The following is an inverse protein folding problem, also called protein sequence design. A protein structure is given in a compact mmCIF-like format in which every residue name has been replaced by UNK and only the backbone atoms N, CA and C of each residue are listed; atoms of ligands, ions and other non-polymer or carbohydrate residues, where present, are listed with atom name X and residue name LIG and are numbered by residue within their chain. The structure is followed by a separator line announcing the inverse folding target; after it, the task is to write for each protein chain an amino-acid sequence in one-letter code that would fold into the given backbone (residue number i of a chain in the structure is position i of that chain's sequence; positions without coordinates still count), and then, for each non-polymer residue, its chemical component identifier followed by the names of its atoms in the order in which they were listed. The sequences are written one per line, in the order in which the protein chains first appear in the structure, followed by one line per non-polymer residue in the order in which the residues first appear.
data_IF_830607434582
#
_entry.id   IF_830607434582
#
_cell.length_a   1.000
_cell.length_b   1.000
_cell.length_c   1.000
_cell.angle_alpha   90.00
_cell.angle_beta   90.00
_cell.angle_gamma   90.00
#
_symmetry.space_group_name_H-M   'P 1'
#
loop_
_entity.id
_entity.type
_entity.pdbx_description
1 polymer ?
#
# COMPACT_ATOMS: atom_id res chain seq x y z
N UNK A 1 -18.64 24.74 -8.27
CA UNK A 1 -19.99 24.57 -9.30
C UNK A 1 -19.98 23.36 -10.15
N UNK A 2 -20.48 22.55 -9.54
CA UNK A 2 -20.85 21.02 -9.81
C UNK A 2 -22.23 20.74 -9.04
N UNK A 3 -23.12 21.48 -10.45
CA UNK A 3 -24.68 21.31 -9.85
C UNK A 3 -24.81 19.96 -11.45
N UNK A 4 -25.15 18.73 -10.63
CA UNK A 4 -25.78 17.76 -11.17
C UNK A 4 -26.64 16.80 -9.85
N UNK A 5 -27.69 16.69 -9.61
CA UNK A 5 -28.26 16.13 -9.16
C UNK A 5 -27.75 14.88 -9.30
N UNK A 6 -26.98 13.78 -9.10
CA UNK A 6 -26.74 12.47 -9.61
C UNK A 6 -27.32 11.85 -8.56
N UNK A 7 -28.13 10.81 -8.73
CA UNK A 7 -29.60 9.71 -8.01
C UNK A 7 -28.66 8.41 -8.56
N UNK A 8 -27.87 8.13 -7.48
CA UNK A 8 -27.30 6.53 -7.70
C UNK A 8 -28.38 5.77 -6.71
N UNK A 9 -28.45 4.78 -7.93
CA UNK A 9 -29.64 4.03 -7.24
C UNK A 9 -28.88 2.90 -7.83
N UNK A 10 -28.84 2.34 -6.84
CA UNK A 10 -28.38 0.64 -6.70
C UNK A 10 -29.47 -0.16 -6.67
N UNK A 11 -29.71 -0.71 -8.00
CA UNK A 11 -31.00 -1.74 -8.52
C UNK A 11 -30.63 -3.30 -7.70
N UNK A 12 -29.55 -3.42 -7.45
CA UNK A 12 -29.03 -4.98 -6.97
C UNK A 12 -27.71 -4.93 -6.61
N UNK A 13 -27.21 -5.80 -5.62
CA UNK A 13 -25.75 -5.35 -4.69
C UNK A 13 -26.12 -6.92 -3.70
N UNK A 14 -25.01 -7.76 -4.41
CA UNK A 14 -24.79 -9.47 -4.26
C UNK A 14 -23.38 -9.64 -4.42
N UNK A 15 -22.94 -9.76 -2.78
CA UNK A 15 -21.53 -10.21 -2.38
C UNK A 15 -21.39 -11.54 -2.32
N UNK A 16 -20.41 -12.21 -3.39
CA UNK A 16 -20.69 -13.84 -3.24
C UNK A 16 -19.20 -14.50 -2.49
N UNK A 17 -19.41 -14.59 -1.19
CA UNK A 17 -17.90 -15.04 -0.34
C UNK A 17 -17.77 -16.42 -0.60
N UNK A 18 -17.09 -16.95 -1.11
CA UNK A 18 -16.43 -18.29 -0.67
C UNK A 18 -16.22 -19.14 0.44
N UNK A 19 -17.32 -20.15 1.23
CA UNK A 19 -16.89 -20.76 2.38
C UNK A 19 -16.54 -21.71 2.54
N UNK A 20 -15.44 -22.18 3.30
CA UNK A 20 -15.12 -23.44 3.08
C UNK A 20 -15.10 -24.00 4.11
N UNK A 21 -15.71 -25.27 3.73
CA UNK A 21 -16.35 -26.26 4.61
C UNK A 21 -14.95 -26.63 5.65
N UNK A 22 -14.51 -26.90 6.58
CA UNK A 22 -13.08 -27.35 7.19
C UNK A 22 -13.51 -29.09 8.15
N UNK A 23 -12.44 -29.90 7.99
CA UNK A 23 -13.02 -31.06 8.25
C UNK A 23 -13.23 -31.58 9.90
N UNK A 24 -13.88 -31.49 10.65
CA UNK A 24 -14.11 -31.92 12.17
C UNK A 24 -13.09 -32.57 12.58
N UNK A 25 -11.93 -32.97 12.00
CA UNK A 25 -10.90 -33.20 12.77
C UNK A 25 -9.94 -32.21 13.06
N UNK A 26 -9.74 -31.63 12.11
CA UNK A 26 -8.99 -30.00 12.42
C UNK A 26 -9.87 -29.17 13.54
N UNK A 27 -10.96 -29.07 13.59
CA UNK A 27 -11.96 -28.45 14.00
C UNK A 27 -11.22 -28.96 15.74
N UNK A 28 -11.66 -29.80 16.21
CA UNK A 28 -11.67 -30.54 17.89
C UNK A 28 -9.98 -30.81 18.08
N UNK A 29 -8.85 -30.98 16.53
CA UNK A 29 -7.41 -30.54 17.23
C UNK A 29 -7.09 -28.68 17.40
N UNK A 30 -7.80 -28.11 16.74
CA UNK A 30 -7.28 -26.58 17.10
C UNK A 30 -8.23 -26.47 18.68
N UNK A 31 -9.66 -26.98 19.20
CA UNK A 31 -10.10 -26.79 20.36
C UNK A 31 -8.89 -27.41 21.76
N UNK A 32 -8.83 -28.75 20.97
CA UNK A 32 -8.03 -29.20 22.41
C UNK A 32 -6.21 -28.32 22.23
N UNK A 33 -6.07 -27.55 21.12
CA UNK A 33 -5.00 -26.66 21.17
C UNK A 33 -5.06 -25.82 21.96
N UNK A 34 -5.87 -25.01 21.77
CA UNK A 34 -6.74 -23.66 22.08
C UNK A 34 -6.39 -23.97 24.02
N UNK A 35 -7.06 -25.27 24.36
CA UNK A 35 -7.07 -25.43 25.72
C UNK A 35 -6.17 -25.63 26.75
N UNK A 36 -4.44 -26.09 25.91
CA UNK A 36 -3.24 -26.11 26.26
C UNK A 36 -2.56 -25.07 26.35
N UNK A 37 -2.65 -23.74 25.54
CA UNK A 37 -1.72 -22.64 25.20
C UNK A 37 -2.79 -21.66 24.49
N UNK A 38 -2.87 -20.75 24.63
CA UNK A 38 -2.91 -19.16 23.87
C UNK A 38 -2.79 -19.05 22.61
N UNK A 39 -3.83 -18.59 21.62
CA UNK A 39 -3.38 -18.68 20.04
C UNK A 39 -2.57 -16.89 19.92
N UNK A 40 -1.68 -17.42 19.13
CA UNK A 40 -1.07 -15.99 18.58
C UNK A 40 -1.53 -15.56 17.64
N UNK A 41 -2.51 -14.72 17.33
CA UNK A 41 -2.68 -14.12 15.99
C UNK A 41 -1.73 -13.28 14.83
N UNK A 42 -0.70 -13.40 14.12
CA UNK A 42 0.16 -12.17 13.62
C UNK A 42 -0.67 -11.19 12.98
N UNK A 43 -0.63 -9.90 13.39
CA UNK A 43 -1.68 -8.91 13.20
C UNK A 43 -0.31 -8.48 11.77
N UNK A 44 -0.34 -7.94 10.60
CA UNK A 44 0.31 -7.11 9.81
C UNK A 44 -0.55 -6.02 9.60
N UNK A 45 0.60 -5.39 10.66
CA UNK A 45 -0.14 -3.62 10.28
C UNK A 45 0.61 -2.88 9.34
N UNK A 46 -0.64 -2.09 8.43
CA UNK A 46 -0.03 -1.44 7.29
C UNK A 46 -0.03 0.31 7.31
N UNK A 47 0.79 0.93 7.81
CA UNK A 47 1.22 2.08 7.77
C UNK A 47 1.21 3.21 6.50
N UNK A 48 -0.30 3.93 6.15
CA UNK A 48 0.48 5.04 5.36
C UNK A 48 1.32 6.22 5.59
N UNK A 49 1.68 6.46 5.06
CA UNK A 49 2.28 8.01 5.14
C UNK A 49 2.21 9.04 3.36
N UNK A 50 1.69 10.39 3.59
CA UNK A 50 1.45 10.98 2.81
C UNK A 50 2.36 12.21 3.10
N UNK A 51 2.90 12.27 1.65
CA UNK A 51 3.75 13.36 1.30
C UNK A 51 3.93 14.23 0.66
N UNK A 52 3.54 15.44 0.74
CA UNK A 52 3.56 16.76 -0.52
C UNK A 52 4.62 17.18 -0.99
N UNK A 53 4.96 16.89 -2.21
CA UNK A 53 5.69 17.02 -3.30
C UNK A 53 5.44 18.50 -4.14
N UNK A 54 6.26 19.84 -3.70
CA UNK A 54 6.26 21.04 -4.75
C UNK A 54 6.48 20.87 -6.00
N UNK A 55 5.42 21.52 -7.12
CA UNK A 55 5.88 21.55 -8.27
C UNK A 55 7.29 22.47 -8.61
N UNK A 56 7.75 21.49 -9.71
CA UNK A 56 8.88 22.08 -9.81
C UNK A 56 10.34 21.42 -9.24
N UNK A 57 10.56 20.24 -7.98
CA UNK A 57 11.25 19.66 -7.01
C UNK A 57 11.77 18.55 -7.94
N UNK A 58 13.16 18.85 -8.18
CA UNK A 58 13.93 17.67 -9.08
C UNK A 58 14.01 16.62 -7.92
N UNK A 59 14.45 16.92 -6.32
CA UNK A 59 14.78 15.86 -5.13
C UNK A 59 14.15 16.00 -4.35
N UNK A 60 13.56 15.25 -3.37
CA UNK A 60 12.38 15.09 -2.39
C UNK A 60 13.10 14.26 -1.34
N UNK A 61 13.54 14.89 -0.14
CA UNK A 61 13.90 13.32 1.47
C UNK A 61 13.65 13.95 2.15
N UNK A 62 12.98 12.79 2.50
CA UNK A 62 12.11 12.77 3.88
C UNK A 62 13.17 11.90 5.04
N UNK A 63 13.51 12.40 5.71
CA UNK A 63 14.14 11.76 7.08
C UNK A 63 12.74 11.16 8.39
N UNK A 64 13.28 10.26 8.74
CA UNK A 64 12.62 9.51 9.73
C UNK A 64 11.02 9.82 9.26
N UNK A 65 11.12 8.66 8.24
CA UNK A 65 9.82 8.25 7.31
C UNK A 65 8.86 7.25 8.52
N UNK A 66 9.83 6.23 8.98
CA UNK A 66 9.01 5.54 9.87
C UNK A 66 9.55 5.52 11.56
N UNK A 67 8.90 6.02 12.60
CA UNK A 67 9.76 5.93 13.75
C UNK A 67 9.14 4.71 14.94
N UNK A 68 9.98 3.87 15.27
CA UNK A 68 9.57 2.78 15.89
C UNK A 68 9.78 1.74 15.19
N UNK A 69 8.76 0.85 14.90
CA UNK A 69 8.94 0.02 14.31
C UNK A 69 8.87 -0.07 13.02
N UNK A 70 10.12 -0.81 12.28
CA UNK A 70 10.45 -0.82 10.93
C UNK A 70 9.78 -1.68 10.01
N UNK A 71 9.28 -1.30 9.23
CA UNK A 71 7.92 -2.04 7.98
C UNK A 71 8.80 -3.34 7.63
N UNK A 72 8.33 -4.45 7.10
CA UNK A 72 8.99 -5.50 6.45
C UNK A 72 8.99 -4.90 4.82
N UNK A 73 7.91 -4.04 4.47
CA UNK A 73 7.78 -4.11 2.81
C UNK A 73 7.45 -2.46 2.54
N UNK A 74 7.84 -1.44 2.17
CA UNK A 74 7.79 -0.31 1.36
C UNK A 74 7.03 -0.44 0.03
N UNK A 75 5.82 0.18 -0.04
CA UNK A 75 5.50 0.61 -1.26
C UNK A 75 5.16 2.11 -1.51
N UNK A 76 5.38 2.71 -2.51
CA UNK A 76 5.76 3.95 -3.49
C UNK A 76 4.75 4.10 -4.31
N UNK A 77 3.78 5.52 -4.04
CA UNK A 77 2.77 5.67 -4.96
C UNK A 77 2.86 7.47 -5.06
N UNK A 78 2.78 7.72 -6.53
CA UNK A 78 2.38 8.90 -6.58
C UNK A 78 1.54 9.27 -7.15
N UNK A 79 0.85 10.16 -6.70
CA UNK A 79 -0.62 11.14 -7.13
C UNK A 79 -0.60 12.62 -7.38
N UNK A 80 -1.97 12.51 -8.26
CA UNK A 80 -1.96 14.03 -7.93
C UNK A 80 -1.94 14.60 -7.02
N UNK A 81 -1.90 15.96 -6.47
CA UNK A 81 -2.51 16.29 -5.18
C UNK A 81 -4.05 16.81 -5.26
N UNK A 82 -3.92 16.76 -6.59
CA UNK A 82 -5.95 17.06 -7.13
C UNK A 82 -6.73 16.08 -6.93
N UNK A 83 -5.96 14.80 -7.29
CA UNK A 83 -6.56 13.62 -7.32
C UNK A 83 -7.03 13.33 -5.88
N UNK A 84 -5.76 13.13 -5.04
CA UNK A 84 -5.75 12.84 -3.81
C UNK A 84 -6.84 13.25 -2.85
N UNK A 85 -6.90 14.86 -3.02
CA UNK A 85 -7.94 15.87 -2.41
C UNK A 85 -9.18 15.60 -2.76
N UNK A 86 -9.44 14.72 -3.86
CA UNK A 86 -10.95 14.69 -4.33
C UNK A 86 -11.65 15.07 -5.19
N UNK A 87 -10.62 15.84 -6.44
CA UNK A 87 -11.37 16.26 -7.48
C UNK A 87 -11.89 15.25 -8.59
N UNK A 88 -13.52 15.54 -9.01
CA UNK A 88 -14.19 14.69 -9.58
C UNK A 88 -13.60 14.54 -10.45
N UNK A 89 -12.88 14.90 -11.63
CA UNK A 89 -12.16 14.76 -12.88
C UNK A 89 -10.85 14.36 -13.11
N UNK A 90 -10.81 13.06 -11.74
CA UNK A 90 -9.03 12.91 -11.84
C UNK A 90 -9.61 11.79 -10.40
N UNK A 91 -9.16 10.83 -10.75
CA UNK A 91 -8.80 9.60 -10.25
C UNK A 91 -7.41 9.28 -8.67
N UNK A 92 -7.72 9.39 -7.69
CA UNK A 92 -6.82 8.52 -6.59
C UNK A 92 -6.22 7.29 -7.08
N UNK A 93 -6.65 6.71 -7.66
CA UNK A 93 -6.15 5.11 -8.11
C UNK A 93 -5.26 5.03 -8.87
N UNK A 94 -4.86 6.74 -10.33
CA UNK A 94 -4.07 6.70 -11.11
C UNK A 94 -2.69 7.19 -10.39
N UNK A 95 -1.93 5.74 -10.40
CA UNK A 95 -0.71 5.95 -10.08
C UNK A 95 0.04 6.70 -11.15
N UNK A 96 1.13 7.87 -11.00
CA UNK A 96 1.91 7.95 -12.24
C UNK A 96 3.08 8.51 -11.52
N UNK A 97 4.15 7.70 -12.59
CA UNK A 97 5.73 7.53 -12.08
C UNK A 97 6.30 8.82 -12.36
N UNK A 98 5.66 10.18 -12.91
CA UNK A 98 6.40 11.18 -13.09
C UNK A 98 7.79 11.43 -13.64
N UNK A 99 7.99 10.72 -14.07
CA UNK A 99 9.71 10.73 -14.51
C UNK A 99 11.04 10.68 -13.28
N UNK A 100 10.45 9.81 -12.12
CA UNK A 100 11.14 9.27 -11.33
C UNK A 100 12.54 8.85 -11.35
N UNK A 101 13.46 9.37 -11.28
CA UNK A 101 14.78 8.60 -11.65
C UNK A 101 15.74 7.85 -11.04
N UNK A 102 15.15 8.05 -9.73
CA UNK A 102 16.68 7.38 -8.68
C UNK A 102 15.36 7.22 -7.19
N UNK A 103 15.26 6.45 -6.46
CA UNK A 103 14.95 5.78 -5.28
C UNK A 103 15.91 5.32 -4.59
N UNK A 104 16.09 6.23 -3.14
CA UNK A 104 17.25 5.55 -2.45
C UNK A 104 16.39 5.72 -1.44
N UNK A 105 16.23 4.75 -0.52
CA UNK A 105 15.88 4.06 0.89
C UNK A 105 17.00 3.83 1.84
N UNK A 106 17.30 4.32 2.75
CA UNK A 106 17.71 4.39 3.77
C UNK A 106 17.49 3.75 5.14
N UNK A 107 18.06 2.98 6.07
CA UNK A 107 17.83 2.45 7.18
C UNK A 107 18.89 2.58 7.91
N UNK A 108 18.98 3.29 9.11
CA UNK A 108 19.69 3.92 10.11
C UNK A 108 21.12 4.38 9.54
N UNK A 109 20.94 5.22 8.12
CA UNK A 109 21.79 6.04 7.79
C UNK A 109 22.47 4.90 6.49
N UNK A 110 22.09 3.65 6.79
CA UNK A 110 22.72 2.92 5.62
C UNK A 110 22.09 2.91 4.43
N UNK A 111 22.33 2.68 3.19
CA UNK A 111 21.32 2.50 2.70
C UNK A 111 20.92 0.96 1.73
N UNK A 112 19.76 0.80 1.73
CA UNK A 112 19.00 -0.25 1.29
C UNK A 112 17.77 0.04 0.61
N UNK A 113 18.21 -1.01 -0.89
CA UNK A 113 19.75 -1.70 -1.49
C UNK A 113 20.64 -0.88 -1.18
N UNK A 114 21.86 -1.30 -1.25
CA UNK A 114 23.01 -1.13 -1.22
C UNK A 114 23.13 0.08 -2.63
N UNK A 115 22.41 -0.42 -3.74
CA UNK A 115 22.89 0.68 -4.67
C UNK A 115 21.35 1.22 -4.91
N UNK A 116 21.07 2.82 -4.99
CA UNK A 116 19.93 3.21 -5.44
C UNK A 116 19.22 2.76 -6.95
N UNK A 117 17.92 2.28 -6.18
CA UNK A 117 17.43 2.26 -7.28
C UNK A 117 16.69 2.66 -8.46
N UNK A 118 17.59 2.78 -9.83
CA UNK A 118 17.61 3.46 -10.97
C UNK A 118 16.21 3.11 -11.45
N UNK A 119 15.16 3.75 -11.68
CA UNK A 119 13.39 3.22 -12.21
C UNK A 119 14.20 3.77 -13.70
N UNK A 120 14.26 2.81 -14.41
CA UNK A 120 13.68 2.93 -15.86
C UNK A 120 12.28 2.73 -16.37
N UNK A 121 11.48 3.75 -17.08
CA UNK A 121 10.31 3.54 -16.81
C UNK A 121 9.43 3.17 -18.50
N UNK A 122 10.92 3.55 -19.52
CA UNK A 122 10.85 2.81 -20.35
C UNK A 122 11.13 1.36 -21.13
N UNK A 123 12.04 0.63 -20.23
CA UNK A 123 12.05 -0.87 -20.04
C UNK A 123 11.14 -1.35 -18.97
N UNK A 124 10.45 -1.84 -19.54
CA UNK A 124 9.07 -2.63 -18.36
C UNK A 124 9.67 -3.95 -18.09
N UNK A 125 10.55 -3.75 -16.74
CA UNK A 125 10.90 -4.47 -15.71
C UNK A 125 10.35 -4.58 -14.51
N UNK A 126 9.49 -5.45 -14.29
CA UNK A 126 8.89 -5.39 -12.69
C UNK A 126 9.88 -5.98 -12.15
N UNK A 127 10.04 -4.94 -11.04
CA UNK A 127 11.58 -5.29 -9.95
C UNK A 127 10.44 -5.69 -8.61
N UNK A 128 9.47 -6.78 -8.73
CA UNK A 128 9.76 -7.44 -7.67
C UNK A 128 10.86 -8.27 -6.78
N UNK A 129 11.32 -8.07 -6.05
CA UNK A 129 12.71 -8.77 -5.06
C UNK A 129 12.34 -9.37 -4.05
N UNK A 130 11.94 -10.50 -4.06
CA UNK A 130 11.38 -11.03 -2.28
C UNK A 130 11.69 -11.01 -1.15
#
# INVERSE_FOLDING_TARGET
MGNGDYKVVFDHISLFVRKVRVNPGVLIGHAKALEKATTKYPIDRVVCKVFSIPQSSYSFIQNNVFSGQMPKRLVLACVDNDAFNGNYKKSPFEFNHYYMNFLGVYVDGQPMPHQPLELDFEKITTLERT
#
